data_IF_146735402446
#
_entry.id   IF_146735402446
#
_cell.length_a   1.000
_cell.length_b   1.000
_cell.length_c   1.000
_cell.angle_alpha   90.00
_cell.angle_beta   90.00
_cell.angle_gamma   90.00
#
_symmetry.space_group_name_H-M   'P 1'
#
loop_
_entity.id
_entity.type
_entity.pdbx_description
1 polymer ?
#
# COMPACT_ATOMS: atom_id res chain seq x y z
N UNK A 1 -0.38 -3.68 17.46
CA UNK A 1 0.46 -3.01 15.94
C UNK A 1 -0.34 -3.78 14.94
N UNK A 2 -0.53 -3.29 13.81
CA UNK A 2 -1.29 -4.33 12.45
C UNK A 2 -0.58 -4.38 11.99
N UNK A 3 -0.89 -6.01 12.10
CA UNK A 3 0.14 -7.09 11.31
C UNK A 3 -0.50 -8.18 10.09
N UNK A 4 -1.59 -8.17 10.72
CA UNK A 4 -2.25 -9.09 10.00
C UNK A 4 -3.45 -8.80 8.91
N UNK A 5 -4.25 -9.20 7.95
CA UNK A 5 -4.98 -8.88 6.57
C UNK A 5 -5.89 -8.67 7.66
N UNK A 6 -6.43 -9.43 9.17
CA UNK A 6 -7.37 -8.91 9.88
C UNK A 6 -7.53 -8.00 10.47
N UNK A 7 -6.47 -7.20 10.93
CA UNK A 7 -6.44 -6.04 11.65
C UNK A 7 -6.76 -4.59 11.24
N UNK A 8 -7.14 -4.33 12.32
CA UNK A 8 -8.03 -2.67 11.32
C UNK A 8 -6.78 -1.77 12.11
N UNK A 9 -6.98 -0.75 10.36
CA UNK A 9 -6.07 0.82 10.68
C UNK A 9 -6.44 1.48 11.66
N UNK A 10 -5.81 2.14 12.85
CA UNK A 10 -6.14 2.68 13.79
C UNK A 10 -5.54 4.21 13.45
N UNK A 11 -5.60 4.32 12.34
CA UNK A 11 -4.26 5.89 12.03
C UNK A 11 -5.09 6.30 10.84
N UNK A 12 -5.33 7.43 10.29
CA UNK A 12 -5.16 7.96 9.00
C UNK A 12 -6.43 8.19 8.62
N UNK A 13 -6.56 8.15 7.11
CA UNK A 13 -8.13 8.22 6.32
C UNK A 13 -8.94 6.54 6.82
N UNK A 14 -8.04 6.15 6.48
CA UNK A 14 -8.79 4.74 6.88
C UNK A 14 -9.17 3.95 7.77
N UNK A 15 -8.92 4.65 9.16
CA UNK A 15 -8.95 4.28 10.12
C UNK A 15 -10.44 3.22 10.72
N UNK A 16 -10.28 2.07 11.18
CA UNK A 16 -11.64 1.54 11.20
C UNK A 16 -11.15 0.67 10.33
N UNK A 17 -10.77 0.63 9.55
CA UNK A 17 -11.10 -0.65 8.08
C UNK A 17 -10.00 -1.66 8.79
N UNK A 18 -10.02 -3.08 7.93
CA UNK A 18 -9.09 -3.92 8.31
C UNK A 18 -8.03 -3.86 7.22
N UNK A 19 -6.72 -4.48 6.94
CA UNK A 19 -5.77 -4.38 6.13
C UNK A 19 -6.42 -4.73 4.68
N UNK A 20 -6.83 -5.82 4.82
CA UNK A 20 -7.31 -6.27 3.86
C UNK A 20 -8.42 -5.60 2.83
N UNK A 21 -8.92 -5.38 3.78
CA UNK A 21 -10.23 -4.11 2.93
C UNK A 21 -9.50 -3.15 2.25
N UNK A 22 -8.02 -2.96 2.79
CA UNK A 22 -7.37 -1.33 2.78
C UNK A 22 -6.70 -1.66 1.55
N UNK A 23 -6.14 -3.09 1.24
CA UNK A 23 -5.51 -3.42 0.77
C UNK A 23 -6.26 -3.68 -0.83
N UNK A 24 -7.56 -4.07 -1.15
CA UNK A 24 -8.15 -4.10 -2.08
C UNK A 24 -8.70 -3.07 -2.50
N UNK A 25 -8.86 -1.81 -1.71
CA UNK A 25 -9.36 -0.40 -2.27
C UNK A 25 -8.04 0.22 -2.55
N UNK A 26 -6.80 0.68 -2.01
CA UNK A 26 -5.76 1.59 -1.86
C UNK A 26 -4.61 0.57 -1.17
N UNK A 27 -4.08 -0.35 -2.01
CA UNK A 27 -2.81 -0.65 -1.28
C UNK A 27 -1.36 -0.06 -1.28
N UNK A 28 -1.67 0.96 -2.19
CA UNK A 28 -0.50 1.68 -2.42
C UNK A 28 -0.70 2.58 -0.90
N UNK A 29 -1.78 3.00 -0.55
CA UNK A 29 -1.65 3.50 0.82
C UNK A 29 -1.17 2.75 2.05
N UNK A 30 -0.93 1.53 2.07
CA UNK A 30 -0.49 0.47 2.70
C UNK A 30 1.07 0.12 2.64
N UNK A 31 1.37 0.21 1.53
CA UNK A 31 2.62 0.95 0.98
C UNK A 31 3.11 1.77 1.91
N UNK A 32 2.80 2.89 1.93
CA UNK A 32 3.32 4.15 2.32
C UNK A 32 2.90 4.41 3.56
N UNK A 33 1.95 3.75 4.39
CA UNK A 33 1.66 3.41 5.67
C UNK A 33 2.99 2.69 6.75
N UNK A 34 3.32 1.97 5.57
CA UNK A 34 4.74 0.74 6.20
C UNK A 34 5.87 1.40 6.14
N UNK A 35 6.08 2.27 5.12
CA UNK A 35 6.92 3.03 4.82
C UNK A 35 7.18 4.06 5.41
N UNK A 36 6.33 4.73 6.04
CA UNK A 36 6.05 6.21 6.69
C UNK A 36 6.02 6.06 8.36
N UNK A 37 5.27 4.88 8.55
CA UNK A 37 4.67 4.95 10.17
C UNK A 37 5.38 3.93 10.90
N UNK A 38 5.70 3.93 11.87
CA UNK A 38 5.86 2.61 12.88
C UNK A 38 4.64 1.78 13.65
N UNK A 39 3.59 1.88 13.33
CA UNK A 39 2.11 1.50 13.84
C UNK A 39 1.88 0.45 12.83
N UNK A 40 2.53 0.07 11.68
CA UNK A 40 2.70 -1.15 11.16
C UNK A 40 3.59 -1.92 11.03
N UNK A 41 3.53 -3.47 11.32
CA UNK A 41 4.56 -4.19 11.24
C UNK A 41 4.15 -5.66 10.44
N UNK A 42 3.65 -5.17 9.53
CA UNK A 42 3.16 -6.39 8.43
C UNK A 42 3.73 -7.57 8.60
N UNK A 43 3.72 -8.74 8.51
CA UNK A 43 3.65 -9.89 8.35
C UNK A 43 4.38 -10.10 7.10
N UNK A 44 5.36 -11.42 7.01
CA UNK A 44 5.82 -11.30 4.92
C UNK A 44 4.68 -11.64 4.26
N UNK A 45 3.71 -12.67 4.51
CA UNK A 45 2.58 -12.44 3.63
C UNK A 45 1.92 -10.99 2.95
N UNK A 46 1.58 -9.91 4.27
CA UNK A 46 1.27 -9.25 4.14
C UNK A 46 2.28 -8.26 2.98
N UNK A 47 3.47 -7.82 3.27
CA UNK A 47 4.06 -7.25 2.93
C UNK A 47 4.45 -7.45 1.59
N UNK A 48 4.83 -8.65 0.93
CA UNK A 48 4.81 -9.10 -0.21
C UNK A 48 3.86 -8.56 -1.32
N UNK A 49 2.35 -9.18 -0.67
CA UNK A 49 0.99 -8.67 -1.45
C UNK A 49 1.27 -7.29 -1.89
N UNK A 50 1.29 -6.62 -0.47
CA UNK A 50 1.53 -5.11 -0.93
C UNK A 50 2.60 -4.73 -1.39
N UNK A 51 3.80 -4.95 -1.74
CA UNK A 51 4.84 -4.84 -2.52
C UNK A 51 4.83 -5.27 -4.17
N UNK A 52 3.92 -6.30 -4.33
CA UNK A 52 3.98 -6.66 -5.57
C UNK A 52 2.48 -5.83 -5.82
N UNK A 53 1.60 -5.72 -5.33
CA UNK A 53 0.83 -4.81 -5.85
C UNK A 53 1.13 -3.74 -6.00
N UNK A 54 1.98 -2.66 -5.34
CA UNK A 54 2.18 -1.10 -5.59
C UNK A 54 2.77 -1.48 -6.66
N UNK A 55 3.72 -2.21 -6.99
CA UNK A 55 4.69 -2.13 -8.58
C UNK A 55 4.00 -2.25 -9.56
N UNK A 56 2.54 -2.90 -9.26
CA UNK A 56 2.20 -3.43 -10.55
C UNK A 56 1.52 -1.92 -10.64
N UNK A 57 0.78 -1.59 -9.91
CA UNK A 57 0.17 0.06 -10.00
C UNK A 57 1.05 1.04 -10.52
N UNK A 58 2.41 0.93 -9.99
CA UNK A 58 3.24 1.99 -10.36
C UNK A 58 3.82 1.50 -11.65
N UNK A 59 3.88 0.60 -11.99
CA UNK A 59 4.30 0.24 -13.76
C UNK A 59 3.07 0.57 -14.79
N UNK A 60 1.87 0.65 -13.98
CA UNK A 60 1.13 1.37 -14.57
C UNK A 60 1.05 2.46 -14.99
N UNK A 61 1.21 3.48 -14.39
CA UNK A 61 1.18 4.89 -13.88
C UNK A 61 2.17 4.98 -14.90
N UNK A 62 3.25 4.58 -14.39
CA UNK A 62 4.84 4.93 -15.37
C UNK A 62 4.43 4.96 -16.76
N UNK A 63 3.84 3.97 -17.21
CA UNK A 63 3.45 3.82 -18.73
C UNK A 63 2.43 4.84 -19.08
N UNK A 64 1.59 5.36 -18.12
CA UNK A 64 0.86 6.76 -18.59
C UNK A 64 1.47 7.94 -18.56
N UNK A 65 2.32 7.98 -17.80
CA UNK A 65 2.18 9.52 -17.18
C UNK A 65 3.90 9.70 -17.79
N UNK A 66 4.86 8.66 -17.55
CA UNK A 66 6.16 8.97 -17.79
C UNK A 66 7.11 9.52 -19.33
N UNK A 67 5.86 8.87 -20.22
CA UNK A 67 6.58 9.06 -21.28
C UNK A 67 6.78 10.32 -21.98
N UNK A 68 5.87 10.95 -21.54
CA UNK A 68 6.33 12.46 -22.15
C UNK A 68 6.96 13.56 -20.90
N UNK A 69 6.87 13.65 -20.06
CA UNK A 69 7.25 13.95 -19.03
C UNK A 69 9.13 13.74 -18.87
N UNK A 70 9.24 12.40 -19.03
CA UNK A 70 10.34 11.73 -18.46
C UNK A 70 11.60 11.90 -19.69
N UNK A 71 11.07 12.02 -20.91
CA UNK A 71 12.16 11.98 -22.04
C UNK A 71 12.10 13.77 -22.97
N UNK A 72 11.71 14.59 -21.83
CA UNK A 72 11.66 15.43 -22.01
C UNK A 72 12.21 16.15 -20.90
#
# INVERSE_FOLDING_TARGET
>A
MISNWNDKIDFGKFKGQTVKKVFEYDATYLWWAMMNTDRTNFIKDVKDAIQKRTEEIDAEKYEDLSWGDFHT
#
